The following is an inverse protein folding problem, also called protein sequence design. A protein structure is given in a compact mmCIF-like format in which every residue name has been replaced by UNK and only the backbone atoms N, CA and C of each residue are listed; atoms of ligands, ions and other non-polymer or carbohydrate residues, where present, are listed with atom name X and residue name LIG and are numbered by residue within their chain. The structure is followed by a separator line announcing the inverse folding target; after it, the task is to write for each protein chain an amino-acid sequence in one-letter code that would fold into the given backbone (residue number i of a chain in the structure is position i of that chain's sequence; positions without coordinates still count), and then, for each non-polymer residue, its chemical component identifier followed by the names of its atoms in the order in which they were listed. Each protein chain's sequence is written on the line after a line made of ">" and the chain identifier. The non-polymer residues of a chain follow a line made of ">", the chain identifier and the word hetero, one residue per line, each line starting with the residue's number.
data_IF_912154958928
#
_entry.id   IF_912154958928
#
_cell.length_a   1.000
_cell.length_b   1.000
_cell.length_c   1.000
_cell.angle_alpha   90.00
_cell.angle_beta   90.00
_cell.angle_gamma   90.00
#
_symmetry.space_group_name_H-M   'P 1'
#
loop_
_entity.id
_entity.type
_entity.pdbx_description
1 polymer ?
#
# COMPACT_ATOMS: atom_id res chain seq x y z
N UNK A 1 -24.00 9.96 3.47
CA UNK A 1 -23.33 9.56 4.81
C UNK A 1 -21.73 9.22 4.86
N UNK A 2 -20.82 10.08 5.06
CA UNK A 2 -19.52 9.55 4.82
C UNK A 2 -19.06 8.99 5.81
N UNK A 3 -18.79 7.77 6.02
CA UNK A 3 -17.78 7.42 7.10
C UNK A 3 -16.74 7.30 7.33
N UNK A 4 -16.38 8.13 8.46
CA UNK A 4 -15.16 8.23 9.01
C UNK A 4 -14.63 6.77 9.70
N UNK A 5 -13.34 6.43 8.59
CA UNK A 5 -12.32 5.05 9.25
C UNK A 5 -11.64 5.97 10.42
N UNK A 6 -11.80 5.54 11.58
CA UNK A 6 -11.08 5.47 12.99
C UNK A 6 -9.74 5.20 12.07
N UNK A 7 -8.69 6.33 13.21
CA UNK A 7 -6.99 5.74 12.26
C UNK A 7 -6.93 4.34 12.02
N UNK A 8 -6.25 3.90 10.59
CA UNK A 8 -5.71 3.01 9.96
C UNK A 8 -4.53 2.45 11.38
N UNK A 9 -5.17 1.21 11.91
CA UNK A 9 -3.96 0.45 12.65
C UNK A 9 -2.71 -0.07 11.85
N UNK A 10 -1.54 0.13 11.88
CA UNK A 10 -0.64 -0.15 10.93
C UNK A 10 -0.84 -1.33 10.17
N UNK A 11 -0.35 -1.11 9.02
CA UNK A 11 -0.81 -2.73 8.16
C UNK A 11 0.68 -2.82 7.47
N UNK A 12 1.34 -3.95 8.02
CA UNK A 12 2.42 -4.31 7.81
C UNK A 12 2.86 -5.73 6.80
N UNK A 13 2.72 -5.40 5.62
CA UNK A 13 2.69 -6.27 4.44
C UNK A 13 4.16 -7.12 4.58
N UNK A 14 4.19 -8.40 4.02
CA UNK A 14 5.39 -8.48 3.70
C UNK A 14 6.12 -7.79 2.24
N UNK A 15 7.22 -7.60 2.27
CA UNK A 15 8.11 -6.86 1.51
C UNK A 15 8.76 -8.24 0.81
N UNK A 16 8.68 -8.88 -0.61
CA UNK A 16 10.00 -9.43 -1.04
C UNK A 16 11.19 -8.32 -1.62
N UNK A 17 12.27 -9.20 -1.56
CA UNK A 17 12.95 -8.33 -2.05
C UNK A 17 13.49 -8.38 -3.32
N UNK A 18 13.64 -9.30 -4.00
CA UNK A 18 13.33 -9.51 -5.47
C UNK A 18 12.14 -9.39 -6.50
N UNK A 19 12.04 -8.75 -7.60
CA UNK A 19 11.11 -8.85 -8.66
C UNK A 19 10.84 -9.92 -8.71
N UNK A 20 9.13 -10.25 -8.51
CA UNK A 20 8.99 -11.19 -8.92
C UNK A 20 8.29 -11.53 -10.25
N UNK A 21 8.82 -12.07 -10.75
CA UNK A 21 8.52 -12.67 -12.31
C UNK A 21 7.22 -12.66 -12.46
N UNK A 22 6.19 -12.46 -13.22
CA UNK A 22 5.22 -12.95 -13.67
C UNK A 22 4.67 -14.31 -13.87
N UNK A 23 4.50 -15.11 -13.25
CA UNK A 23 4.72 -16.76 -13.26
C UNK A 23 4.29 -17.15 -11.74
N UNK A 24 4.60 -18.64 -11.82
CA UNK A 24 4.81 -19.14 -10.44
C UNK A 24 6.59 -18.53 -10.09
N UNK A 25 6.42 -18.17 -8.84
CA UNK A 25 7.60 -17.65 -8.26
C UNK A 25 8.46 -19.43 -7.49
N UNK A 26 9.57 -18.96 -7.85
CA UNK A 26 9.96 -20.31 -7.54
C UNK A 26 10.37 -20.55 -5.72
N UNK A 27 10.18 -21.37 -5.33
CA UNK A 27 10.06 -22.15 -4.16
C UNK A 27 11.10 -21.18 -3.15
N UNK A 28 12.32 -21.00 -3.71
CA UNK A 28 13.14 -20.47 -3.57
C UNK A 28 13.17 -19.19 -3.10
N UNK A 29 12.46 -18.52 -3.72
CA UNK A 29 12.56 -16.85 -4.02
C UNK A 29 11.22 -16.26 -2.28
N UNK A 30 11.36 -17.10 -1.58
CA UNK A 30 10.65 -16.98 0.00
C UNK A 30 11.61 -15.61 0.77
N UNK A 31 12.44 -15.10 0.17
CA UNK A 31 13.06 -14.27 1.31
C UNK A 31 12.07 -12.81 1.19
N UNK A 32 12.00 -13.13 2.32
CA UNK A 32 11.26 -11.78 2.82
C UNK A 32 12.36 -10.73 3.57
N UNK A 33 12.71 -9.92 2.63
CA UNK A 33 13.44 -8.74 3.18
C UNK A 33 13.03 -8.01 4.50
N UNK A 34 11.73 -8.00 4.63
CA UNK A 34 10.79 -7.04 5.51
C UNK A 34 9.42 -7.13 5.27
N UNK A 35 9.08 -5.96 5.75
CA UNK A 35 7.90 -5.40 5.79
C UNK A 35 7.58 -4.39 5.85
N UNK A 36 6.33 -4.06 4.67
CA UNK A 36 6.10 -2.96 4.23
C UNK A 36 4.68 -2.24 4.87
N UNK A 37 4.71 -0.75 5.29
CA UNK A 37 3.36 -0.37 5.34
C UNK A 37 3.85 1.16 4.69
N UNK A 38 2.29 0.85 3.96
CA UNK A 38 2.10 2.32 2.53
C UNK A 38 2.06 3.33 3.35
N UNK A 39 1.33 3.61 5.18
CA UNK A 39 1.64 4.63 5.61
C UNK A 39 2.53 4.89 5.64
N UNK A 40 3.87 4.95 6.42
CA UNK A 40 4.99 5.08 6.16
C UNK A 40 5.77 5.54 5.33
N UNK A 41 5.10 4.71 4.01
CA UNK A 41 6.09 5.19 2.88
C UNK A 41 5.42 6.06 2.22
N UNK A 42 4.42 6.50 2.13
CA UNK A 42 3.20 7.30 1.50
C UNK A 42 3.22 8.18 2.45
N UNK A 43 2.77 8.34 3.42
CA UNK A 43 2.28 9.32 4.23
C UNK A 43 3.55 10.23 5.40
N UNK A 44 3.77 11.24 4.67
CA UNK A 44 5.12 11.93 4.80
C UNK A 44 4.11 12.60 6.42
N UNK A 45 2.91 13.27 6.22
CA UNK A 45 2.36 14.48 6.88
C UNK A 45 1.12 13.92 7.22
N UNK A 46 1.13 12.78 8.52
CA UNK A 46 -0.28 12.40 8.88
C UNK A 46 -1.48 13.22 9.24
N UNK A 47 -1.65 14.12 9.82
CA UNK A 47 -2.08 15.18 10.37
C UNK A 47 -2.49 16.16 9.44
N UNK A 48 -1.95 16.39 8.08
CA UNK A 48 -2.34 17.00 6.92
C UNK A 48 -2.74 16.17 5.43
N UNK A 49 -2.37 14.71 5.71
CA UNK A 49 -2.99 14.02 5.00
C UNK A 49 -4.40 13.16 4.94
N UNK A 50 -5.21 13.06 3.49
CA UNK A 50 -6.75 12.69 4.02
C UNK A 50 -6.87 11.73 2.57
N UNK A 51 -7.44 10.36 2.82
CA UNK A 51 -7.95 9.73 1.80
C UNK A 51 -9.30 9.97 1.89
N UNK A 52 -9.39 10.05 0.17
CA UNK A 52 -10.69 9.92 -0.60
C UNK A 52 -11.25 8.88 -1.35
N UNK A 53 -12.43 8.60 -1.55
CA UNK A 53 -12.79 7.65 -2.83
C UNK A 53 -12.94 8.05 -4.11
N UNK A 54 -12.04 7.99 -4.91
CA UNK A 54 -12.09 8.59 -6.19
C UNK A 54 -13.57 7.84 -6.36
N UNK A 55 -14.46 8.98 -7.22
CA UNK A 55 -15.55 8.33 -8.09
C UNK A 55 -15.48 8.97 -10.09
N UNK A 56 -15.86 8.33 -10.41
CA UNK A 56 -16.25 8.72 -12.22
C UNK A 56 -14.40 8.70 -12.48
N UNK A 57 -14.18 9.07 -13.54
CA UNK A 57 -13.29 8.87 -14.72
C UNK A 57 -11.97 10.29 -14.41
N UNK A 58 -12.43 11.07 -13.66
CA UNK A 58 -11.97 12.50 -14.11
C UNK A 58 -10.41 13.02 -14.21
N UNK A 59 -9.81 11.67 -13.37
CA UNK A 59 -8.36 11.46 -13.28
C UNK A 59 -7.86 10.47 -13.89
N UNK A 60 -8.24 9.84 -15.07
CA UNK A 60 -7.55 8.85 -15.52
C UNK A 60 -6.83 9.60 -16.25
N UNK A 61 -5.15 9.25 -16.77
CA UNK A 61 -4.27 9.46 -17.39
C UNK A 61 -3.47 11.05 -16.76
N UNK A 62 -3.97 11.30 -15.41
CA UNK A 62 -2.89 12.49 -14.83
C UNK A 62 -1.95 11.41 -14.31
#
# INVERSE_FOLDING_TARGET
>A
MLRFVEYPTPLELPLFGSPVEAGFPSPADDHIEGKLDLNEHLVRRPAATFFVRAAGESMRGA
#
